data_IF_321103881104
#
_entry.id   IF_321103881104
#
_cell.length_a   1.000
_cell.length_b   1.000
_cell.length_c   1.000
_cell.angle_alpha   90.00
_cell.angle_beta   90.00
_cell.angle_gamma   90.00
#
_symmetry.space_group_name_H-M   'P 1'
#
loop_
_entity.id
_entity.type
_entity.pdbx_description
1 polymer ?
#
# COMPACT_ATOMS: atom_id res chain seq x y z
N UNK A 1 12.91 -0.59 -5.99
CA UNK A 1 13.27 -0.47 -6.93
C UNK A 1 14.83 -1.02 -7.27
N UNK A 2 15.69 -1.85 -8.15
CA UNK A 2 16.89 -2.27 -8.12
C UNK A 2 17.62 -1.12 -8.93
N UNK A 3 18.58 -0.50 -8.46
CA UNK A 3 19.15 0.38 -9.26
C UNK A 3 21.11 -0.04 -8.99
N UNK A 4 22.05 0.12 -10.14
CA UNK A 4 23.22 0.14 -9.94
C UNK A 4 23.75 1.48 -9.49
N UNK A 5 24.11 1.44 -7.96
CA UNK A 5 25.13 2.57 -8.09
C UNK A 5 26.34 3.31 -8.75
N UNK A 6 27.00 2.54 -9.47
CA UNK A 6 28.10 2.92 -10.35
C UNK A 6 27.20 4.13 -11.19
N UNK A 7 27.98 5.35 -11.02
CA UNK A 7 27.61 6.87 -12.31
C UNK A 7 27.52 6.79 -13.71
N UNK A 8 27.95 5.22 -14.41
CA UNK A 8 28.20 5.44 -15.51
C UNK A 8 27.21 3.91 -15.83
N UNK A 9 26.40 5.16 -16.91
CA UNK A 9 24.81 4.37 -17.55
C UNK A 9 23.94 3.92 -16.64
N UNK A 10 22.52 3.84 -16.39
CA UNK A 10 21.51 3.86 -15.90
C UNK A 10 21.04 2.52 -16.43
N UNK A 11 21.88 1.57 -15.95
CA UNK A 11 21.65 0.20 -16.74
C UNK A 11 20.61 -0.04 -15.41
N UNK A 12 19.05 -0.68 -15.37
CA UNK A 12 18.46 -1.01 -14.42
C UNK A 12 18.40 -2.78 -14.31
N UNK A 13 18.90 -2.88 -12.99
CA UNK A 13 18.32 -4.32 -12.76
C UNK A 13 17.29 -5.22 -12.89
N UNK A 14 17.11 -5.51 -14.02
CA UNK A 14 15.67 -5.99 -14.58
C UNK A 14 15.16 -7.18 -13.36
N UNK A 15 13.70 -6.77 -13.27
CA UNK A 15 12.57 -7.77 -12.89
C UNK A 15 12.62 -8.85 -13.30
N UNK A 16 12.60 -10.01 -12.52
CA UNK A 16 12.46 -11.42 -13.54
C UNK A 16 11.37 -11.99 -13.22
N UNK A 17 10.84 -12.07 -11.45
CA UNK A 17 9.19 -12.11 -10.95
C UNK A 17 9.07 -11.15 -9.72
N UNK A 18 8.06 -11.01 -9.95
CA UNK A 18 6.94 -10.30 -9.04
C UNK A 18 5.49 -11.30 -8.59
N UNK A 19 5.83 -11.55 -7.56
CA UNK A 19 4.77 -12.11 -6.39
C UNK A 19 4.13 -11.11 -5.44
N UNK A 20 3.28 -11.23 -5.05
CA UNK A 20 2.42 -10.34 -4.06
C UNK A 20 1.14 -11.41 -4.00
N UNK A 21 1.62 -12.12 -2.37
CA UNK A 21 0.00 -12.40 -1.52
C UNK A 21 -0.42 -11.43 -0.41
N UNK A 22 -1.68 -10.47 -0.93
CA UNK A 22 -2.30 -10.10 0.02
C UNK A 22 -3.21 -10.59 1.10
N UNK A 23 -3.13 -11.19 2.19
CA UNK A 23 -4.34 -11.73 3.27
C UNK A 23 -5.23 -10.40 3.50
N UNK A 24 -6.41 -10.29 2.67
CA UNK A 24 -7.27 -9.58 3.81
C UNK A 24 -8.20 -9.50 5.03
N UNK A 25 -8.03 -9.30 6.11
CA UNK A 25 -9.03 -10.16 7.06
C UNK A 25 -9.37 -8.72 7.73
N UNK A 26 -10.88 -8.35 7.48
CA UNK A 26 -11.20 -7.55 8.29
C UNK A 26 -10.85 -5.90 7.61
N UNK A 27 -10.29 -5.09 8.78
CA UNK A 27 -10.03 -3.89 8.13
C UNK A 27 -8.61 -3.90 7.90
N UNK A 28 -7.92 -5.31 8.06
CA UNK A 28 -6.42 -5.51 8.00
C UNK A 28 -5.86 -6.06 6.69
N UNK A 29 -5.17 -5.59 6.06
CA UNK A 29 -4.30 -6.50 4.38
C UNK A 29 -2.89 -6.66 5.00
N UNK A 30 -2.42 -7.95 5.23
CA UNK A 30 -1.22 -8.36 5.54
C UNK A 30 -0.66 -8.88 3.86
N UNK A 31 0.33 -8.69 3.87
CA UNK A 31 0.71 -8.51 2.32
C UNK A 31 2.25 -9.11 2.40
N UNK A 32 3.06 -10.15 1.57
CA UNK A 32 4.30 -10.38 1.38
C UNK A 32 4.68 -10.42 -0.16
N UNK A 33 5.29 -9.38 -0.12
CA UNK A 33 5.73 -9.06 -1.37
C UNK A 33 7.26 -9.70 -1.94
N UNK A 34 7.32 -10.30 -2.77
CA UNK A 34 8.50 -10.98 -3.39
C UNK A 34 8.78 -10.40 -4.61
N UNK A 35 10.13 -10.23 -4.94
CA UNK A 35 10.66 -9.16 -6.12
C UNK A 35 11.53 -9.87 -6.54
N UNK A 36 12.46 -10.63 -7.49
CA UNK A 36 13.40 -11.04 -7.99
C UNK A 36 13.95 -10.48 -9.28
N UNK A 37 15.53 -10.20 -8.79
CA UNK A 37 15.83 -9.29 -9.86
C UNK A 37 17.25 -10.16 -9.93
N UNK A 38 18.03 -9.98 -11.66
CA UNK A 38 19.18 -10.99 -12.05
C UNK A 38 19.77 -10.05 -12.57
N UNK A 39 21.30 -9.82 -12.58
CA UNK A 39 22.24 -9.18 -13.22
C UNK A 39 22.46 -9.70 -14.48
N UNK A 40 22.04 -9.07 -15.74
CA UNK A 40 22.26 -9.51 -16.74
C UNK A 40 23.30 -8.99 -17.48
N UNK A 41 24.03 -8.10 -17.25
CA UNK A 41 25.30 -7.36 -17.30
C UNK A 41 26.70 -8.50 -17.38
N UNK A 42 27.83 -8.35 -17.86
CA UNK A 42 28.86 -8.96 -18.06
C UNK A 42 29.99 -8.62 -17.01
N UNK A 43 29.17 -7.78 -15.89
CA UNK A 43 30.47 -7.08 -15.06
C UNK A 43 29.55 -7.38 -13.44
N UNK A 44 30.39 -7.79 -12.40
CA UNK A 44 29.65 -7.20 -11.00
C UNK A 44 28.87 -6.01 -10.66
N UNK A 45 27.97 -6.12 -10.13
CA UNK A 45 27.35 -5.11 -10.03
C UNK A 45 26.92 -4.54 -8.49
N UNK A 46 27.01 -3.73 -8.24
CA UNK A 46 26.88 -2.91 -6.66
C UNK A 46 25.78 -2.26 -6.88
N UNK A 47 24.69 -2.77 -6.40
CA UNK A 47 22.62 -1.85 -6.26
C UNK A 47 22.22 -1.77 -5.22
N UNK A 48 21.76 -0.65 -5.29
CA UNK A 48 20.61 0.26 -4.36
C UNK A 48 19.30 -0.36 -4.41
N UNK A 49 18.51 -0.57 -3.37
CA UNK A 49 17.19 -1.06 -3.75
C UNK A 49 16.28 -0.43 -2.74
N UNK A 50 15.65 0.92 -3.71
CA UNK A 50 14.57 1.41 -2.80
C UNK A 50 13.25 0.93 -2.63
N UNK A 51 13.04 1.15 -1.36
CA UNK A 51 11.49 0.83 -0.65
C UNK A 51 10.60 2.28 -1.68
N UNK A 52 9.26 1.81 -1.88
CA UNK A 52 8.61 2.67 -2.00
C UNK A 52 8.31 3.25 -0.81
N UNK A 53 7.92 4.76 -1.09
CA UNK A 53 7.01 5.09 0.37
C UNK A 53 5.43 4.56 0.67
N UNK A 54 5.28 3.76 1.56
CA UNK A 54 4.00 2.75 1.61
C UNK A 54 3.49 4.02 3.15
N UNK A 55 2.32 4.79 2.73
CA UNK A 55 1.98 6.34 3.46
C UNK A 55 0.74 5.36 4.51
N UNK A 56 -0.05 4.27 4.48
CA UNK A 56 -0.96 3.52 5.10
C UNK A 56 -0.64 2.59 5.61
N UNK A 57 0.81 1.99 5.70
CA UNK A 57 1.19 1.09 6.31
C UNK A 57 2.41 0.66 6.60
N UNK A 58 2.89 -0.30 7.30
CA UNK A 58 4.14 -0.60 8.15
C UNK A 58 4.68 -1.99 7.54
N UNK A 59 6.33 -1.58 7.14
CA UNK A 59 7.19 -3.37 6.35
C UNK A 59 7.26 -3.40 8.01
N UNK A 60 6.70 -4.60 8.42
CA UNK A 60 7.28 -5.57 9.16
C UNK A 60 8.06 -6.66 9.42
N UNK A 61 8.63 -6.83 8.06
CA UNK A 61 10.07 -7.99 7.96
C UNK A 61 10.56 -7.42 6.48
N UNK A 62 11.81 -7.96 6.64
CA UNK A 62 12.26 -7.42 5.58
C UNK A 62 14.02 -8.36 5.01
N UNK A 63 13.54 -8.81 4.21
CA UNK A 63 14.58 -10.51 3.60
C UNK A 63 15.17 -9.85 1.97
N UNK A 64 16.59 -10.85 2.42
CA UNK A 64 17.30 -10.78 0.93
C UNK A 64 17.67 -12.15 0.54
N UNK A 65 17.72 -12.45 -0.31
CA UNK A 65 17.96 -14.14 -0.16
C UNK A 65 19.00 -13.77 -1.07
N UNK A 66 20.16 -14.52 -1.04
CA UNK A 66 20.93 -14.47 -2.15
C UNK A 66 21.60 -15.36 -3.21
N UNK A 67 21.85 -15.63 -4.24
CA UNK A 67 22.36 -16.06 -5.20
C UNK A 67 22.90 -17.94 -4.62
N UNK A 68 23.92 -18.02 -3.37
CA UNK A 68 24.05 -18.90 -2.68
C UNK A 68 23.27 -19.64 -1.64
N UNK A 69 21.48 -18.93 -1.95
CA UNK A 69 20.52 -19.56 -1.53
C UNK A 69 20.48 -19.03 0.59
N UNK A 70 21.31 -17.81 1.23
CA UNK A 70 21.61 -17.63 1.71
C UNK A 70 20.57 -16.03 1.90
N UNK A 71 20.05 -16.18 3.23
CA UNK A 71 18.47 -15.27 3.62
C UNK A 71 19.09 -14.33 4.31
N UNK A 72 19.76 -13.04 4.07
CA UNK A 72 20.07 -11.91 5.48
C UNK A 72 18.54 -11.13 5.48
N UNK A 73 18.36 -11.30 6.95
CA UNK A 73 17.54 -10.73 7.81
C UNK A 73 17.84 -9.43 8.21
N UNK A 74 16.93 -8.66 7.86
CA UNK A 74 17.32 -7.37 8.67
C UNK A 74 16.85 -7.22 10.30
N UNK A 75 18.32 -7.32 10.59
CA UNK A 75 18.92 -7.16 12.11
C UNK A 75 19.12 -5.67 12.44
N UNK A 76 18.34 -4.89 13.26
CA UNK A 76 18.74 -3.70 13.64
C UNK A 76 19.84 -3.27 14.21
N UNK A 77 20.62 -2.61 13.86
CA UNK A 77 22.13 -2.77 14.07
C UNK A 77 22.73 -1.22 13.87
N UNK A 78 23.21 -0.29 15.01
CA UNK A 78 23.82 0.80 14.81
C UNK A 78 24.75 1.24 13.48
N UNK A 79 24.39 2.43 12.81
CA UNK A 79 24.24 2.82 11.13
C UNK A 79 25.87 2.57 11.15
N UNK A 80 26.75 2.66 11.77
CA UNK A 80 28.18 2.74 11.56
C UNK A 80 29.04 1.34 11.87
N UNK A 81 28.61 0.51 12.82
CA UNK A 81 28.69 -0.93 13.17
C UNK A 81 28.16 -1.98 11.50
N UNK A 82 27.45 -1.42 11.17
CA UNK A 82 26.25 -2.12 9.86
C UNK A 82 27.63 -1.90 8.30
N UNK A 83 28.34 -0.65 8.74
CA UNK A 83 28.59 -0.12 7.29
C UNK A 83 30.23 -0.51 7.16
N UNK A 84 30.77 -0.75 8.23
CA UNK A 84 32.13 -1.87 8.70
C UNK A 84 31.84 -3.06 8.35
N UNK A 85 31.03 -3.93 8.96
CA UNK A 85 30.58 -5.55 8.26
C UNK A 85 30.42 -5.41 6.60
N UNK A 86 29.71 -4.66 6.67
CA UNK A 86 29.44 -4.76 5.01
C UNK A 86 31.15 -4.24 3.96
N UNK A 87 31.56 -3.77 4.40
CA UNK A 87 32.74 -2.99 3.69
C UNK A 87 33.93 -4.73 3.98
N UNK A 88 34.19 -4.78 4.90
CA UNK A 88 34.51 -5.60 5.14
C UNK A 88 34.58 -7.48 3.96
N UNK A 89 32.59 -7.62 4.64
CA UNK A 89 32.72 -8.81 3.77
C UNK A 89 32.72 -8.27 1.84
N UNK A 90 32.74 -7.32 1.30
CA UNK A 90 32.87 -6.60 -0.12
C UNK A 90 34.42 -6.84 -0.29
N UNK A 91 34.85 -6.56 0.65
CA UNK A 91 36.34 -6.43 0.57
C UNK A 91 37.08 -7.94 0.34
N UNK A 92 36.42 -8.95 0.81
CA UNK A 92 36.77 -9.95 0.46
C UNK A 92 36.41 -11.10 -0.39
N UNK A 93 35.66 -10.55 -1.78
CA UNK A 93 35.20 -11.00 -2.83
C UNK A 93 33.53 -11.52 -2.83
N UNK A 94 33.02 -11.77 -1.17
CA UNK A 94 31.35 -11.97 -1.35
C UNK A 94 30.59 -10.96 -1.27
N UNK A 95 29.49 -11.44 -1.77
CA UNK A 95 28.12 -10.62 -1.77
C UNK A 95 27.76 -10.02 -0.07
N UNK A 96 27.19 -8.89 -0.62
CA UNK A 96 26.71 -8.23 1.16
C UNK A 96 25.89 -7.60 0.27
N UNK A 97 24.61 -7.76 1.60
CA UNK A 97 23.46 -6.69 1.79
C UNK A 97 23.72 -5.61 3.29
N UNK A 98 23.29 -4.56 2.89
CA UNK A 98 22.84 -3.23 4.02
C UNK A 98 21.99 -2.90 3.83
N UNK A 99 21.15 -2.74 4.72
CA UNK A 99 20.28 -1.67 4.74
C UNK A 99 20.40 -0.60 5.61
N UNK A 100 20.25 0.58 4.63
CA UNK A 100 20.38 2.08 6.02
C UNK A 100 18.67 2.79 5.45
N UNK A 101 18.41 2.91 6.75
CA UNK A 101 17.66 4.06 6.71
C UNK A 101 17.85 5.69 6.30
N UNK A 102 17.50 6.36 5.38
CA UNK A 102 17.89 7.67 4.92
C UNK A 102 17.14 8.66 5.46
N UNK A 103 15.64 8.38 5.91
CA UNK A 103 14.88 9.35 6.54
C UNK A 103 13.55 8.50 6.86
N UNK A 104 12.76 8.73 7.13
CA UNK A 104 10.96 8.50 7.72
C UNK A 104 10.46 7.98 6.82
N UNK A 105 10.88 7.85 5.45
CA UNK A 105 10.08 7.67 4.02
C UNK A 105 11.31 6.75 3.54
N UNK A 106 12.57 6.69 3.22
CA UNK A 106 12.90 6.15 2.17
C UNK A 106 14.18 5.24 3.20
N UNK A 107 13.63 3.97 2.43
CA UNK A 107 14.18 2.88 3.18
C UNK A 107 15.19 2.50 2.04
N UNK A 108 17.04 2.51 1.89
CA UNK A 108 18.12 2.04 0.62
C UNK A 108 18.34 0.86 1.26
N UNK A 109 18.40 -0.20 0.53
CA UNK A 109 19.32 -1.29 0.93
C UNK A 109 20.49 -1.36 -0.14
N UNK A 110 21.54 -1.10 0.03
CA UNK A 110 22.90 -1.59 -0.84
C UNK A 110 23.24 -3.24 -0.97
N UNK A 111 23.15 -3.64 -2.06
CA UNK A 111 23.61 -4.57 -2.56
C UNK A 111 25.04 -4.76 -2.63
N UNK A 112 25.82 -5.58 -2.47
CA UNK A 112 27.53 -5.40 -3.11
C UNK A 112 27.76 -6.64 -4.01
N UNK A 113 28.34 -6.82 -5.24
CA UNK A 113 28.73 -7.85 -5.42
C UNK A 113 27.93 -8.67 -6.10
N UNK A 114 27.08 -8.07 -6.57
CA UNK A 114 26.14 -9.01 -7.31
C UNK A 114 26.88 -9.63 -8.86
N UNK A 115 27.46 -10.97 -9.28
CA UNK A 115 27.95 -11.43 -10.06
C UNK A 115 27.19 -11.33 -11.38
N UNK A 116 27.75 -11.40 -12.48
CA UNK A 116 26.96 -12.02 -13.81
C UNK A 116 26.26 -13.14 -13.74
N UNK A 117 24.95 -12.94 -13.77
CA UNK A 117 23.53 -13.85 -14.17
C UNK A 117 23.24 -14.53 -12.94
N UNK A 118 23.80 -13.80 -11.94
CA UNK A 118 23.36 -14.13 -10.30
C UNK A 118 21.93 -13.62 -10.37
N UNK A 119 20.86 -14.21 -9.34
CA UNK A 119 20.04 -13.79 -8.87
C UNK A 119 19.21 -13.39 -7.36
N UNK A 120 19.42 -12.49 -6.79
CA UNK A 120 18.62 -11.87 -6.02
C UNK A 120 16.56 -11.68 -5.71
N UNK A 121 16.22 -12.29 -4.59
CA UNK A 121 15.36 -12.49 -4.26
C UNK A 121 14.65 -11.20 -3.09
N UNK A 122 14.03 -10.32 -3.28
CA UNK A 122 14.05 -9.09 -1.78
C UNK A 122 12.28 -10.01 -1.74
N UNK A 123 12.11 -10.02 -0.61
CA UNK A 123 11.03 -10.32 0.36
C UNK A 123 10.54 -9.26 1.29
N UNK A 124 9.31 -8.50 1.53
CA UNK A 124 8.72 -7.88 2.07
C UNK A 124 7.77 -8.26 2.53
N UNK A 125 7.44 -8.20 3.81
CA UNK A 125 6.69 -8.17 4.35
C UNK A 125 6.12 -6.83 5.07
N UNK A 126 4.55 -6.49 5.18
CA UNK A 126 4.19 -5.46 5.49
C UNK A 126 2.59 -5.53 6.01
N UNK A 127 2.14 -4.67 6.47
CA UNK A 127 0.71 -4.55 7.37
C UNK A 127 -0.15 -3.02 6.87
N UNK A 128 -1.12 -2.95 6.32
CA UNK A 128 -1.65 -1.92 6.54
C UNK A 128 -3.16 -2.10 6.60
N UNK A 129 -4.05 -1.19 7.43
CA UNK A 129 -5.38 -0.59 7.52
C UNK A 129 -6.39 -0.98 6.07
N UNK A 130 -7.01 -1.79 5.66
CA UNK A 130 -7.76 -1.00 4.77
C UNK A 130 -8.77 -0.74 5.58
N UNK A 131 -9.08 0.71 4.19
CA UNK A 131 -10.01 1.56 4.22
C UNK A 131 -11.79 1.38 4.31
N UNK A 132 -12.68 1.81 4.80
CA UNK A 132 -14.24 1.71 4.52
C UNK A 132 -14.84 2.80 3.79
N UNK A 133 -15.46 2.70 2.91
CA UNK A 133 -16.16 3.07 1.94
C UNK A 133 -17.77 2.60 2.06
N UNK A 134 -18.75 3.58 2.85
CA UNK A 134 -20.10 3.61 3.04
C UNK A 134 -20.14 1.82 3.24
N UNK A 135 -20.16 0.97 2.73
CA UNK A 135 -20.95 -0.73 3.17
C UNK A 135 -20.18 -2.10 2.54
N UNK A 136 -19.07 -1.08 1.95
CA UNK A 136 -17.47 -1.91 1.50
C UNK A 136 -15.83 -1.74 1.65
N UNK A 137 -15.43 -2.07 2.10
CA UNK A 137 -14.07 -2.57 1.90
C UNK A 137 -13.46 -2.08 0.75
N UNK A 138 -12.28 -1.30 1.05
CA UNK A 138 -11.42 -0.61 -0.31
C UNK A 138 -9.76 -1.00 0.29
N UNK A 139 -8.72 -1.81 -0.17
CA UNK A 139 -8.16 -2.23 -0.40
C UNK A 139 -7.04 -1.68 -1.59
N UNK A 140 -5.78 -1.33 -1.30
CA UNK A 140 -5.49 -0.49 -2.33
C UNK A 140 -3.98 -1.16 -2.09
N UNK A 141 -3.06 -1.59 -3.60
CA UNK A 141 -2.28 -1.98 -3.79
C UNK A 141 -0.69 -0.58 -4.53
N UNK A 142 -0.12 -0.08 -4.06
CA UNK A 142 0.23 0.78 -4.21
C UNK A 142 1.19 0.67 -5.60
N UNK A 143 1.48 0.64 -6.88
CA UNK A 143 1.95 0.38 -7.93
C UNK A 143 3.59 0.90 -8.12
N UNK A 144 4.08 1.85 -7.21
CA UNK A 144 5.32 2.21 -6.65
C UNK A 144 6.37 0.70 -6.34
N UNK A 145 5.68 -0.63 -5.41
CA UNK A 145 6.22 -1.74 -5.56
C UNK A 145 6.66 -1.84 -7.31
N UNK A 146 6.12 -2.00 -8.25
CA UNK A 146 6.32 -2.48 -9.40
C UNK A 146 7.44 -1.62 -9.84
N UNK A 147 8.85 -1.79 -10.46
CA UNK A 147 9.74 -0.92 -10.92
C UNK A 147 8.97 -0.30 -12.69
N UNK A 148 9.39 0.99 -12.55
CA UNK A 148 8.86 1.97 -13.49
C UNK A 148 9.43 1.40 -15.04
N UNK A 149 8.28 0.67 -15.78
CA UNK A 149 8.76 0.62 -17.13
C UNK A 149 9.59 -0.74 -16.89
N UNK A 150 9.13 -1.71 -15.95
CA UNK A 150 9.77 -3.33 -15.51
C UNK A 150 8.51 -4.13 -16.95
N UNK A 151 9.14 -5.08 -17.88
CA UNK A 151 8.62 -5.38 -18.78
C UNK A 151 9.35 -7.18 -18.23
N UNK A 152 8.61 -7.90 -19.37
CA UNK A 152 9.22 -9.82 -19.47
C UNK A 152 9.26 -10.04 -18.05
N UNK A 153 8.34 -9.88 -16.77
CA UNK A 153 8.57 -10.67 -15.57
C UNK A 153 7.38 -11.35 -15.82
N UNK A 154 7.87 -12.84 -14.75
CA UNK A 154 6.64 -13.36 -13.93
C UNK A 154 5.42 -12.54 -13.29
N UNK A 155 4.68 -12.46 -13.16
CA UNK A 155 3.31 -11.81 -12.07
C UNK A 155 2.56 -12.92 -11.46
N UNK A 156 2.92 -12.99 -10.64
CA UNK A 156 1.56 -13.77 -9.58
C UNK A 156 1.05 -12.77 -8.58
N UNK A 157 -0.30 -11.90 -8.64
CA UNK A 157 -0.88 -11.48 -7.49
C UNK A 157 -2.00 -12.06 -6.91
N UNK A 158 -1.72 -12.39 -6.15
CA UNK A 158 -2.69 -13.56 -4.79
C UNK A 158 -3.53 -12.37 -4.22
N UNK A 159 -5.18 -12.25 -4.07
CA UNK A 159 -5.40 -11.55 -3.17
C UNK A 159 -6.32 -12.71 -2.38
N UNK A 160 -6.49 -12.71 -1.34
CA UNK A 160 -7.21 -13.94 -0.12
C UNK A 160 -7.95 -12.61 0.96
N UNK A 161 -9.14 -13.23 0.93
CA UNK A 161 -10.01 -12.11 1.66
C UNK A 161 -10.98 -13.51 2.60
N UNK A 162 -10.27 -13.41 4.10
CA UNK A 162 -11.09 -14.30 4.94
C UNK A 162 -11.86 -13.25 5.65
N UNK A 163 -13.49 -13.33 5.68
CA UNK A 163 -14.44 -12.67 6.25
C UNK A 163 -15.12 -13.38 7.04
N UNK A 164 -15.65 -13.01 8.05
CA UNK A 164 -16.15 -13.50 9.08
C UNK A 164 -17.63 -13.68 8.54
N UNK A 165 -18.20 -13.00 7.87
CA UNK A 165 -19.73 -13.12 7.18
C UNK A 165 -19.22 -13.19 5.39
N UNK A 166 -20.73 -13.17 4.85
CA UNK A 166 -20.51 -13.79 3.39
C UNK A 166 -20.20 -12.49 2.64
N UNK A 167 -19.44 -12.79 1.65
CA UNK A 167 -19.00 -11.89 0.49
C UNK A 167 -20.07 -11.67 -0.50
N UNK A 168 -20.73 -10.22 -0.49
CA UNK A 168 -21.89 -10.36 -1.61
C UNK A 168 -21.17 -9.81 -2.96
N UNK A 169 -20.39 -8.63 -2.85
CA UNK A 169 -20.17 -7.95 -4.10
C UNK A 169 -18.76 -8.12 -4.10
N UNK A 170 -18.21 -7.91 -5.14
CA UNK A 170 -16.63 -7.36 -5.08
C UNK A 170 -16.69 -6.67 -6.87
N UNK A 171 -15.01 -5.82 -6.91
CA UNK A 171 -14.83 -5.05 -7.90
C UNK A 171 -13.11 -4.90 -7.75
N UNK A 172 -12.75 -5.14 -9.01
CA UNK A 172 -11.23 -4.99 -9.18
C UNK A 172 -10.58 -3.78 -10.32
N UNK A 173 -9.73 -3.17 -10.22
CA UNK A 173 -9.31 -2.36 -11.13
C UNK A 173 -8.37 -3.37 -12.23
N UNK A 174 -7.97 -4.11 -11.42
CA UNK A 174 -7.20 -5.12 -12.77
C UNK A 174 -8.09 -6.06 -12.71
N UNK A 175 -8.56 -7.04 -13.74
CA UNK A 175 -9.35 -7.97 -13.80
C UNK A 175 -8.37 -9.37 -13.25
N UNK A 176 -9.79 -9.96 -12.37
CA UNK A 176 -8.68 -11.12 -11.63
C UNK A 176 -10.05 -12.46 -11.87
N UNK A 177 -8.99 -13.40 -12.17
CA UNK A 177 -9.66 -14.87 -11.66
C UNK A 177 -10.13 -14.94 -10.42
N UNK A 178 -11.78 -15.98 -9.99
CA UNK A 178 -11.71 -15.63 -8.94
C UNK A 178 -12.78 -16.79 -8.37
N UNK A 179 -11.91 -17.56 -7.36
CA UNK A 179 -12.76 -18.25 -6.69
C UNK A 179 -13.10 -17.85 -5.09
N UNK A 180 -14.91 -18.72 -4.59
CA UNK A 180 -15.49 -18.06 -3.60
C UNK A 180 -15.46 -19.55 -3.05
N UNK A 181 -15.72 -19.69 -2.06
CA UNK A 181 -15.46 -20.83 -0.71
C UNK A 181 -17.09 -21.24 -0.90
N UNK A 182 -17.80 -22.13 -1.21
CA UNK A 182 -19.37 -22.55 -0.40
C UNK A 182 -20.21 -22.02 0.30
N UNK A 183 -19.52 -21.19 1.66
CA UNK A 183 -20.01 -21.01 2.50
C UNK A 183 -19.98 -19.21 2.50
N UNK A 184 -19.48 -18.56 1.15
CA UNK A 184 -18.92 -17.61 0.80
C UNK A 184 -18.18 -16.83 1.38
N UNK A 185 -17.58 -16.91 2.33
CA UNK A 185 -16.68 -16.30 3.49
C UNK A 185 -15.54 -16.10 3.22
N UNK A 186 -14.69 -16.82 1.98
CA UNK A 186 -13.56 -16.86 1.45
C UNK A 186 -13.71 -16.35 0.35
N UNK A 187 -12.48 -15.71 -0.55
CA UNK A 187 -12.34 -15.40 -1.37
C UNK A 187 -11.23 -15.38 -2.05
N UNK A 188 -10.77 -16.07 -2.76
CA UNK A 188 -9.33 -15.85 -4.15
C UNK A 188 -9.57 -15.45 -4.68
N UNK A 189 -8.68 -14.00 -4.99
CA UNK A 189 -8.33 -13.02 -6.78
C UNK A 189 -7.32 -13.37 -7.13
N UNK A 190 -6.93 -13.51 -8.14
CA UNK A 190 -5.38 -14.28 -8.82
C UNK A 190 -5.94 -13.11 -9.95
N UNK A 191 -4.78 -12.36 -10.26
CA UNK A 191 -4.63 -11.46 -11.29
C UNK A 191 -4.12 -11.64 -12.52
N UNK A 192 -5.07 -11.71 -13.21
CA UNK A 192 -4.88 -11.78 -14.62
C UNK A 192 -3.62 -11.28 -15.85
N UNK A 193 -2.16 -11.74 -15.36
CA UNK A 193 -1.16 -11.18 -16.28
C UNK A 193 -1.29 -10.63 -17.20
N UNK A 194 -2.33 -11.44 -18.49
CA UNK A 194 -2.91 -10.90 -19.90
C UNK A 194 -3.31 -9.17 -19.83
N UNK A 195 -3.91 -8.80 -18.78
CA UNK A 195 -4.09 -7.45 -18.96
C UNK A 195 -4.03 -6.75 -17.40
N UNK A 196 -3.36 -6.94 -16.68
CA UNK A 196 -2.36 -6.35 -16.15
C UNK A 196 -1.75 -5.30 -16.38
N UNK A 197 -2.14 -3.76 -15.71
CA UNK A 197 -1.33 -2.59 -15.39
C UNK A 197 -0.38 -1.95 -14.93
N UNK A 198 0.59 -2.26 -14.66
CA UNK A 198 1.78 -1.72 -13.35
C UNK A 198 1.47 -0.10 -13.63
N UNK A 199 1.16 0.76 -14.56
CA UNK A 199 0.86 2.18 -14.47
C UNK A 199 0.05 2.61 -13.30
N UNK A 200 -1.15 1.95 -13.67
CA UNK A 200 -2.48 1.85 -12.87
C UNK A 200 -2.17 1.39 -10.91
N UNK A 201 -2.74 1.66 -9.85
CA UNK A 201 -2.83 1.37 -8.24
C UNK A 201 -4.06 0.43 -8.43
N UNK A 202 -3.93 -0.38 -7.93
CA UNK A 202 -4.79 -1.75 -7.93
C UNK A 202 -6.05 -1.75 -6.76
N UNK A 203 -6.69 -1.42 -6.79
CA UNK A 203 -8.01 -1.39 -5.92
C UNK A 203 -9.01 -2.26 -6.31
N UNK A 204 -9.28 -3.11 -4.90
CA UNK A 204 -9.41 -4.09 -4.43
C UNK A 204 -10.67 -3.73 -3.54
N UNK A 205 -12.74 -3.59 -4.18
CA UNK A 205 -13.40 -3.23 -3.24
C UNK A 205 -14.12 -4.70 -3.04
N UNK A 206 -14.55 -5.09 -1.94
CA UNK A 206 -16.01 -5.79 -1.25
C UNK A 206 -16.80 -5.22 -0.55
N UNK A 207 -17.85 -5.83 -0.54
CA UNK A 207 -18.57 -5.91 0.69
C UNK A 207 -19.48 -7.10 0.92
N UNK A 208 -19.67 -7.35 2.22
CA UNK A 208 -19.68 -8.19 3.40
C UNK A 208 -21.29 -8.27 3.56
N UNK A 209 -22.41 -9.28 4.31
CA UNK A 209 -23.38 -9.25 4.75
C UNK A 209 -23.19 -8.28 6.07
N UNK A 210 -22.28 -8.30 6.77
CA UNK A 210 -22.13 -7.50 7.82
C UNK A 210 -20.94 -6.67 8.18
N UNK A 211 -21.09 -5.70 7.42
CA UNK A 211 -19.62 -5.09 7.45
C UNK A 211 -19.48 -3.87 8.54
N UNK A 212 -20.76 -3.47 9.21
CA UNK A 212 -20.45 -2.72 10.58
C UNK A 212 -21.06 -3.34 11.43
N UNK A 213 -20.44 -4.64 11.51
CA UNK A 213 -20.26 -5.34 13.09
C UNK A 213 -19.03 -4.96 13.56
N UNK A 214 -19.04 -4.61 14.62
CA UNK A 214 -17.90 -4.01 15.53
C UNK A 214 -16.86 -5.22 15.35
N UNK A 215 -15.86 -5.24 15.06
CA UNK A 215 -15.22 -6.42 15.03
C UNK A 215 -13.70 -6.29 16.06
N UNK A 216 -12.83 -7.03 16.36
CA UNK A 216 -11.70 -7.41 17.34
C UNK A 216 -10.72 -8.38 16.96
N UNK A 217 -9.70 -7.71 16.05
CA UNK A 217 -8.63 -8.73 15.72
C UNK A 217 -7.47 -9.13 17.12
N UNK A 218 -7.05 -10.07 17.40
CA UNK A 218 -6.41 -10.08 18.36
C UNK A 218 -4.96 -11.55 18.34
N UNK A 219 -3.93 -10.67 18.56
CA UNK A 219 -2.84 -11.38 17.98
C UNK A 219 -1.98 -11.33 18.99
N UNK A 220 -1.21 -12.59 19.19
CA UNK A 220 -0.54 -12.98 20.43
C UNK A 220 1.00 -13.19 19.70
N UNK A 221 1.87 -13.19 21.02
CA UNK A 221 2.79 -13.41 20.20
C UNK A 221 3.72 -14.13 22.07
N UNK A 222 4.57 -14.92 22.45
CA UNK A 222 4.43 -15.46 24.03
C UNK A 222 3.50 -14.72 25.06
N UNK A 223 4.31 -14.15 26.04
CA UNK A 223 2.88 -13.42 26.33
C UNK A 223 2.70 -12.21 26.24
N UNK A 224 2.64 -11.49 25.03
CA UNK A 224 2.18 -10.46 24.79
C UNK A 224 1.07 -9.97 23.50
N UNK A 225 0.38 -9.58 23.66
CA UNK A 225 -1.17 -9.76 23.26
C UNK A 225 -1.41 -7.99 22.38
N UNK A 226 -1.53 -8.06 21.34
CA UNK A 226 -2.12 -6.77 20.54
C UNK A 226 -3.58 -7.46 20.61
N UNK A 227 -3.98 -6.08 20.45
CA UNK A 227 -5.69 -5.84 19.94
C UNK A 227 -5.77 -5.15 18.26
N UNK A 228 -6.50 -5.17 18.02
CA UNK A 228 -7.03 -3.96 16.98
C UNK A 228 -8.62 -4.30 16.98
N UNK A 229 -9.36 -2.84 17.58
CA UNK A 229 -10.58 -3.04 16.87
C UNK A 229 -11.32 -1.64 16.42
N UNK A 230 -12.18 -2.70 15.35
CA UNK A 230 -13.11 -1.90 14.38
C UNK A 230 -14.49 -1.24 14.53
N UNK A 231 -14.36 -0.35 14.65
CA UNK A 231 -15.99 0.38 14.58
C UNK A 231 -16.43 1.25 13.14
N UNK A 232 -17.08 0.69 12.62
CA UNK A 232 -17.24 1.89 11.02
C UNK A 232 -19.06 2.46 11.63
N UNK A 233 -18.85 3.54 12.07
CA UNK A 233 -20.23 4.37 12.26
C UNK A 233 -20.75 4.40 11.21
N UNK A 234 -22.32 4.35 11.19
CA UNK A 234 -23.24 3.94 10.84
C UNK A 234 -23.18 4.54 9.15
N UNK A 235 -22.81 3.33 8.72
CA UNK A 235 -23.09 3.18 6.62
C UNK A 235 -23.89 2.01 6.41
N UNK A 236 -24.61 1.55 6.87
CA UNK A 236 -25.73 0.63 6.01
C UNK A 236 -26.35 1.05 4.54
N UNK A 237 -27.19 0.20 3.88
CA UNK A 237 -27.40 1.12 2.76
C UNK A 237 -28.93 1.63 3.61
N UNK A 238 -29.17 1.33 4.63
CA UNK A 238 -30.88 1.16 5.33
C UNK A 238 -30.91 2.60 6.17
N UNK A 239 -29.66 3.29 6.64
CA UNK A 239 -29.41 4.31 7.72
C UNK A 239 -28.34 5.39 6.91
N UNK A 240 -28.97 6.10 5.78
CA UNK A 240 -28.16 7.03 5.58
C UNK A 240 -27.78 8.04 6.80
N UNK A 241 -26.37 8.66 6.84
CA UNK A 241 -25.93 9.66 7.55
C UNK A 241 -26.64 10.49 7.48
N UNK A 242 -27.17 10.89 6.07
CA UNK A 242 -28.10 11.98 5.95
C UNK A 242 -29.49 11.61 6.61
N UNK A 243 -29.70 10.68 7.42
CA UNK A 243 -31.16 10.29 7.92
C UNK A 243 -30.73 10.71 10.01
N UNK A 244 -29.29 10.82 10.10
CA UNK A 244 -29.13 11.35 11.56
C UNK A 244 -29.04 12.85 11.53
N UNK A 245 -30.24 13.13 12.39
CA UNK A 245 -30.73 14.40 12.49
C UNK A 245 -29.51 15.69 13.38
N UNK A 246 -28.17 14.96 12.51
CA UNK A 246 -27.05 16.08 13.28
C UNK A 246 -27.05 17.44 12.50
N UNK A 247 -27.78 18.57 12.97
CA UNK A 247 -27.41 19.35 13.04
C UNK A 247 -26.07 20.06 12.53
N UNK A 248 -25.15 20.41 11.51
CA UNK A 248 -23.95 20.61 11.51
C UNK A 248 -23.85 21.67 11.05
N UNK A 249 -22.82 23.16 11.81
CA UNK A 249 -23.10 24.16 11.29
C UNK A 249 -21.50 24.65 10.74
N UNK A 250 -21.76 24.81 9.15
CA UNK A 250 -21.06 25.29 8.44
C UNK A 250 -20.17 26.59 8.08
N UNK A 251 -18.86 27.26 8.51
CA UNK A 251 -18.62 28.28 8.34
C UNK A 251 -17.37 28.29 7.49
N UNK A 252 -17.94 29.07 7.01
CA UNK A 252 -16.56 29.33 5.15
C UNK A 252 -15.88 30.57 5.50
N UNK A 253 -14.61 30.30 5.51
CA UNK A 253 -13.51 31.41 5.94
C UNK A 253 -12.85 31.43 4.51
N UNK A 254 -13.23 32.52 3.68
CA UNK A 254 -12.40 32.89 2.67
C UNK A 254 -11.50 34.58 2.69
N UNK A 255 -9.77 34.09 2.23
CA UNK A 255 -9.15 35.06 2.03
C UNK A 255 -9.57 35.78 1.30
N UNK A 256 -9.32 37.13 1.67
CA UNK A 256 -9.89 38.42 0.12
C UNK A 256 -8.47 39.79 0.41
N UNK A 257 -7.14 39.04 0.85
CA UNK A 257 -6.21 39.36 0.81
C UNK A 257 -5.79 39.94 -0.44
N UNK A 258 -5.19 41.11 -0.98
CA UNK A 258 -4.59 41.82 -2.63
C UNK A 258 -4.03 39.98 -3.26
N UNK A 259 -3.39 39.45 -2.74
CA UNK A 259 -3.14 38.12 -3.32
C UNK A 259 -4.06 37.32 -4.11
N UNK A 260 -5.16 37.08 -3.84
CA UNK A 260 -6.32 36.53 -4.41
C UNK A 260 -6.84 37.01 -5.12
N UNK A 261 -6.43 38.68 -6.04
CA UNK A 261 -7.13 39.41 -7.15
C UNK A 261 -6.80 38.04 -8.25
N UNK A 262 -8.33 38.50 -9.53
CA UNK A 262 -7.95 38.02 -10.24
C UNK A 262 -9.05 36.22 -10.46
N UNK A 263 -8.04 35.28 -11.27
CA UNK A 263 -8.42 34.00 -11.39
C UNK A 263 -8.15 33.25 -9.75
N UNK A 264 -7.50 33.45 -8.87
CA UNK A 264 -7.76 33.08 -7.56
C UNK A 264 -8.61 33.32 -6.78
N UNK A 265 -9.73 34.55 -6.85
CA UNK A 265 -10.66 34.97 -5.82
C UNK A 265 -12.06 34.47 -6.69
N UNK A 266 -11.80 34.35 -8.65
CA UNK A 266 -12.66 33.53 -9.34
C UNK A 266 -13.04 31.99 -8.74
N UNK A 267 -11.72 31.42 -8.75
CA UNK A 267 -11.95 29.63 -8.19
C UNK A 267 -12.23 29.63 -6.73
N UNK A 268 -12.01 30.60 -5.96
CA UNK A 268 -12.60 30.51 -4.39
C UNK A 268 -14.20 30.79 -4.67
N UNK A 269 -14.51 31.48 -5.38
CA UNK A 269 -15.99 31.74 -5.08
C UNK A 269 -17.04 30.51 -6.00
N UNK A 270 -16.14 30.12 -6.78
CA UNK A 270 -16.54 28.93 -7.67
C UNK A 270 -16.68 27.52 -6.60
N UNK A 271 -15.70 27.75 -5.57
CA UNK A 271 -15.64 26.44 -5.14
C UNK A 271 -16.69 27.11 -3.95
N UNK A 272 -16.82 27.71 -3.40
CA UNK A 272 -17.41 28.49 -2.45
C UNK A 272 -19.03 27.84 -2.81
N UNK A 273 -19.18 28.08 -4.14
CA UNK A 273 -20.86 28.15 -4.55
C UNK A 273 -20.73 26.67 -4.85
N UNK A 274 -19.90 25.63 -4.97
CA UNK A 274 -20.27 23.84 -5.34
C UNK A 274 -20.04 23.42 -3.85
N UNK A 275 -19.81 23.85 -3.10
CA UNK A 275 -19.61 23.54 -1.40
C UNK A 275 -21.47 23.93 -1.23
N UNK A 276 -21.43 25.31 -1.12
CA UNK A 276 -23.09 25.57 -0.77
C UNK A 276 -24.45 24.65 -1.30
N UNK A 277 -23.70 24.71 -2.98
CA UNK A 277 -24.85 23.53 -3.36
C UNK A 277 -25.15 21.92 -3.10
N UNK A 278 -24.20 21.75 -2.40
CA UNK A 278 -23.61 20.32 -1.66
C UNK A 278 -23.85 20.05 -0.15
N UNK A 279 -24.25 21.34 0.20
CA UNK A 279 -24.75 21.58 1.39
C UNK A 279 -26.34 20.46 1.56
N UNK A 280 -26.82 19.61 2.55
CA UNK A 280 -28.10 18.67 2.49
C UNK A 280 -28.97 19.98 2.34
N UNK A 281 -29.88 19.68 2.35
CA UNK A 281 -31.44 20.75 1.70
C UNK A 281 -31.79 21.04 3.54
N UNK A 282 -31.72 19.74 4.36
CA UNK A 282 -32.56 20.11 5.61
C UNK A 282 -32.50 20.63 6.57
N UNK A 283 -30.23 21.37 6.77
CA UNK A 283 -29.65 21.79 7.13
C UNK A 283 -30.46 23.28 7.32
N UNK A 284 -30.72 23.86 6.19
CA UNK A 284 -31.04 25.35 5.94
C UNK A 284 -32.62 25.34 6.84
N UNK A 285 -33.62 24.08 7.21
CA UNK A 285 -34.62 24.39 7.81
C UNK A 285 -35.17 25.02 9.14
N UNK A 286 -33.75 25.37 9.71
CA UNK A 286 -33.86 26.34 10.96
C UNK A 286 -33.93 27.62 10.54
N UNK A 287 -33.39 28.55 9.55
CA UNK A 287 -33.26 29.76 9.10
C UNK A 287 -34.38 30.44 8.77
N UNK A 288 -35.05 29.42 8.14
CA UNK A 288 -36.36 30.25 8.01
C UNK A 288 -37.58 30.21 9.25
N UNK A 289 -37.23 29.73 10.21
CA UNK A 289 -38.34 30.36 11.62
C UNK A 289 -38.12 30.66 12.69
N UNK A 290 -36.94 31.89 12.14
CA UNK A 290 -36.67 32.86 13.79
C UNK A 290 -38.09 33.97 13.46
N UNK A 291 -39.32 34.29 14.03
CA UNK A 291 -39.80 35.28 14.15
C UNK A 291 -38.96 36.09 14.94
N UNK A 292 -38.76 37.35 14.07
CA UNK A 292 -38.25 38.33 14.90
C UNK A 292 -38.98 39.29 15.65
#
# INVERSE_FOLDING_TARGET
MIHPISRSLGLKVPLKSLRVHALLQNSLASLTISQSFSNTSSLPLECEYHLPTFPQGIVTDLKIRLPDGSILSSEITEKEKAQERYQDTISQGYSAAIAMQQDDSNLIITLGNLLPNDSVEVIINCVCPIQSEKDSWRFQFVSGFIPLGATGYNLEFVIEIKSDSEILEYSSTWKCAISKSDNGKNLIARVDESQFNPDINLEFKYKTASIIIPKCLIQHSGSKYAAMLSFIPYCDSDTDITETDSTAEFIFVLDRSGSMDGSRIDLAKNAALLFLKSIPKWIYGWIKNRPC
#
